data_IF_239747445168
#
_entry.id   IF_239747445168
#
_cell.length_a   1.000
_cell.length_b   1.000
_cell.length_c   1.000
_cell.angle_alpha   90.00
_cell.angle_beta   90.00
_cell.angle_gamma   90.00
#
_symmetry.space_group_name_H-M   'P 1'
#
loop_
_entity.id
_entity.type
_entity.pdbx_description
1 polymer ?
2 non-polymer ?
3 water ?
#
# COMPACT_ATOMS: atom_id res chain seq x y z
N UNK A 1 -26.07 -13.54 -25.07
CA UNK A 1 -25.16 -13.00 -24.08
C UNK A 1 -25.34 -11.51 -23.84
N UNK A 2 -24.84 -11.03 -22.72
CA UNK A 2 -24.99 -9.64 -22.34
C UNK A 2 -23.77 -9.23 -21.53
N UNK A 3 -23.53 -7.93 -21.50
CA UNK A 3 -22.45 -7.38 -20.72
C UNK A 3 -22.87 -7.26 -19.26
N UNK A 4 -22.21 -8.04 -18.41
CA UNK A 4 -22.52 -8.04 -16.99
C UNK A 4 -21.71 -6.97 -16.25
N UNK A 5 -20.52 -6.67 -16.76
CA UNK A 5 -19.65 -5.67 -16.14
C UNK A 5 -18.63 -5.18 -17.18
N UNK A 6 -18.25 -3.93 -17.06
CA UNK A 6 -17.32 -3.38 -18.00
C UNK A 6 -16.60 -2.19 -17.39
N UNK A 7 -15.29 -2.13 -17.64
CA UNK A 7 -14.49 -0.97 -17.25
C UNK A 7 -13.28 -0.85 -18.16
N UNK A 8 -12.88 0.38 -18.43
CA UNK A 8 -11.76 0.55 -19.34
C UNK A 8 -11.10 1.90 -18.98
N UNK A 9 -9.83 2.03 -19.35
CA UNK A 9 -9.14 3.26 -19.04
C UNK A 9 -7.65 3.18 -19.32
N UNK A 10 -6.88 3.96 -18.56
CA UNK A 10 -5.45 4.04 -18.83
C UNK A 10 -4.67 3.58 -17.62
N UNK A 11 -3.69 2.73 -17.86
CA UNK A 11 -2.88 2.18 -16.80
C UNK A 11 -1.43 2.66 -16.99
N UNK A 12 -0.65 2.59 -15.90
CA UNK A 12 0.79 2.88 -15.90
C UNK A 12 1.17 4.26 -16.38
N UNK A 13 0.38 5.25 -16.00
CA UNK A 13 0.67 6.65 -16.37
C UNK A 13 1.59 7.21 -15.30
N UNK A 14 2.84 7.41 -15.68
CA UNK A 14 3.87 7.89 -14.79
C UNK A 14 3.77 9.43 -14.76
N UNK A 15 3.80 10.02 -13.57
CA UNK A 15 3.67 11.46 -13.48
C UNK A 15 4.68 12.01 -12.49
N UNK A 16 5.32 13.10 -12.87
CA UNK A 16 6.22 13.74 -11.95
C UNK A 16 5.75 15.19 -11.81
N UNK A 17 5.78 15.71 -10.60
CA UNK A 17 5.44 17.12 -10.40
C UNK A 17 6.45 17.77 -9.41
N UNK A 18 6.93 18.95 -9.77
CA UNK A 18 7.86 19.70 -8.91
C UNK A 18 7.18 20.96 -8.31
N UNK A 19 7.40 21.19 -7.03
CA UNK A 19 6.94 22.42 -6.39
C UNK A 19 8.19 23.28 -6.06
N UNK A 20 8.19 24.53 -6.53
CA UNK A 20 9.31 25.47 -6.29
C UNK A 20 8.90 26.65 -5.38
N UNK A 21 9.46 26.70 -4.17
CA UNK A 21 9.24 27.83 -3.26
C UNK A 21 10.11 28.99 -3.74
N UNK A 22 9.50 30.01 -4.32
CA UNK A 22 10.27 31.17 -4.78
C UNK A 22 10.98 31.87 -3.61
N UNK A 23 10.33 31.84 -2.44
CA UNK A 23 10.92 32.44 -1.26
C UNK A 23 12.25 31.75 -0.94
N UNK A 24 12.14 30.58 -0.30
CA UNK A 24 13.28 29.79 0.16
C UNK A 24 14.19 29.15 -0.91
N UNK A 25 13.72 29.04 -2.15
CA UNK A 25 14.49 28.35 -3.20
C UNK A 25 14.39 26.81 -3.07
N UNK A 26 13.65 26.35 -2.07
CA UNK A 26 13.47 24.94 -1.86
C UNK A 26 12.49 24.28 -2.86
N UNK A 27 12.94 23.17 -3.45
CA UNK A 27 12.13 22.44 -4.42
C UNK A 27 11.70 21.10 -3.83
N UNK A 28 10.49 20.68 -4.18
CA UNK A 28 9.92 19.41 -3.71
C UNK A 28 9.35 18.65 -4.89
N UNK A 29 9.74 17.39 -5.00
CA UNK A 29 9.27 16.59 -6.13
C UNK A 29 8.30 15.50 -5.68
N UNK A 30 7.39 15.16 -6.58
CA UNK A 30 6.37 14.13 -6.32
C UNK A 30 6.37 13.26 -7.55
N UNK A 31 6.46 11.94 -7.35
CA UNK A 31 6.43 11.04 -8.48
C UNK A 31 5.45 9.91 -8.23
N UNK A 32 4.61 9.63 -9.21
CA UNK A 32 3.62 8.61 -8.96
C UNK A 32 3.28 7.80 -10.19
N UNK A 33 2.58 6.70 -10.01
CA UNK A 33 2.09 5.94 -11.19
C UNK A 33 0.60 5.85 -11.02
N UNK A 34 -0.14 6.23 -12.05
CA UNK A 34 -1.57 6.35 -11.95
C UNK A 34 -2.30 5.38 -12.91
N UNK A 35 -3.39 4.80 -12.42
CA UNK A 35 -4.31 4.03 -13.23
C UNK A 35 -5.72 4.63 -13.03
N UNK A 36 -6.46 4.83 -14.10
CA UNK A 36 -7.84 5.30 -14.02
C UNK A 36 -8.68 4.40 -14.95
N UNK A 37 -9.68 3.74 -14.36
CA UNK A 37 -10.64 2.90 -15.09
C UNK A 37 -12.05 3.51 -14.91
N UNK A 38 -12.80 3.62 -15.99
CA UNK A 38 -14.13 4.20 -15.93
C UNK A 38 -15.23 3.13 -16.15
N UNK A 39 -16.41 3.36 -15.59
CA UNK A 39 -17.62 2.56 -15.86
C UNK A 39 -18.77 3.54 -16.15
N UNK A 40 -19.79 3.07 -16.86
CA UNK A 40 -20.99 3.85 -17.12
C UNK A 40 -21.80 3.15 -18.20
N UNK A 41 -22.42 3.98 -19.04
CA UNK A 41 -23.23 3.49 -20.13
C UNK A 41 -22.42 3.27 -21.41
N UNK A 42 -21.58 2.25 -21.37
CA UNK A 42 -20.63 2.05 -22.45
C UNK A 42 -20.76 0.71 -23.10
N UNK A 43 -21.80 -0.03 -22.73
CA UNK A 43 -22.05 -1.37 -23.26
C UNK A 43 -22.04 -1.39 -24.78
N UNK A 44 -22.63 -0.36 -25.40
CA UNK A 44 -22.72 -0.38 -26.86
C UNK A 44 -21.38 -0.35 -27.56
N UNK A 45 -20.34 0.09 -26.85
CA UNK A 45 -19.01 0.10 -27.49
C UNK A 45 -18.59 -1.35 -27.71
N UNK A 46 -19.03 -2.24 -26.80
CA UNK A 46 -18.71 -3.67 -26.92
C UNK A 46 -19.67 -4.39 -27.87
N UNK A 47 -20.95 -4.11 -27.69
CA UNK A 47 -21.97 -4.85 -28.45
C UNK A 47 -22.26 -4.38 -29.87
N UNK A 48 -22.15 -3.08 -30.11
CA UNK A 48 -22.53 -2.52 -31.40
C UNK A 48 -21.41 -1.79 -32.15
N UNK A 49 -20.18 -1.86 -31.62
CA UNK A 49 -19.06 -1.14 -32.24
C UNK A 49 -19.39 0.34 -32.25
N UNK A 50 -20.09 0.79 -31.22
CA UNK A 50 -20.44 2.19 -31.15
C UNK A 50 -19.41 2.92 -30.25
N UNK A 51 -18.44 3.59 -30.88
CA UNK A 51 -17.36 4.26 -30.16
C UNK A 51 -17.73 5.63 -29.63
N UNK A 52 -18.94 6.10 -29.98
CA UNK A 52 -19.41 7.41 -29.56
C UNK A 52 -19.47 7.58 -28.06
N UNK A 53 -19.58 6.46 -27.35
CA UNK A 53 -19.67 6.49 -25.88
C UNK A 53 -18.29 6.46 -25.22
N UNK A 54 -17.26 6.24 -26.03
CA UNK A 54 -15.90 6.11 -25.52
C UNK A 54 -15.11 7.40 -25.39
N UNK A 55 -14.71 7.69 -24.16
CA UNK A 55 -13.77 8.73 -23.84
C UNK A 55 -12.41 7.98 -24.04
N UNK A 56 -11.70 8.32 -25.12
CA UNK A 56 -10.43 7.67 -25.49
C UNK A 56 -9.46 7.55 -24.30
N UNK A 57 -8.79 6.41 -24.21
CA UNK A 57 -7.86 6.21 -23.08
C UNK A 57 -6.74 7.26 -23.13
N UNK A 58 -6.38 7.66 -24.33
CA UNK A 58 -5.41 8.73 -24.52
C UNK A 58 -5.88 10.07 -23.91
N UNK A 59 -7.20 10.33 -23.98
CA UNK A 59 -7.78 11.54 -23.38
C UNK A 59 -7.76 11.47 -21.86
N UNK A 60 -7.94 10.26 -21.34
CA UNK A 60 -7.90 10.03 -19.89
C UNK A 60 -6.47 10.37 -19.43
N UNK A 61 -5.49 9.93 -20.20
CA UNK A 61 -4.07 10.22 -19.89
C UNK A 61 -3.84 11.75 -19.88
N UNK A 62 -4.31 12.44 -20.92
CA UNK A 62 -4.22 13.90 -21.00
C UNK A 62 -4.81 14.55 -19.77
N UNK A 63 -5.97 14.04 -19.32
CA UNK A 63 -6.70 14.58 -18.18
C UNK A 63 -5.91 14.45 -16.87
N UNK A 64 -5.18 13.35 -16.73
CA UNK A 64 -4.38 13.17 -15.52
C UNK A 64 -3.30 14.28 -15.48
N UNK A 65 -2.63 14.51 -16.60
CA UNK A 65 -1.61 15.56 -16.64
C UNK A 65 -2.24 16.93 -16.31
N UNK A 66 -3.34 17.25 -16.96
CA UNK A 66 -4.00 18.54 -16.73
C UNK A 66 -4.44 18.70 -15.26
N UNK A 67 -5.02 17.66 -14.72
CA UNK A 67 -5.46 17.70 -13.32
C UNK A 67 -4.29 17.90 -12.36
N UNK A 68 -3.20 17.20 -12.63
CA UNK A 68 -1.99 17.32 -11.81
C UNK A 68 -1.43 18.75 -11.92
N UNK A 69 -1.55 19.33 -13.10
CA UNK A 69 -1.09 20.69 -13.34
C UNK A 69 -1.91 21.72 -12.52
N UNK A 70 -3.21 21.55 -12.47
CA UNK A 70 -4.07 22.51 -11.79
C UNK A 70 -4.38 22.24 -10.34
N UNK A 71 -3.95 21.11 -9.80
CA UNK A 71 -4.27 20.80 -8.40
C UNK A 71 -3.05 20.25 -7.69
N UNK A 72 -3.13 20.19 -6.37
CA UNK A 72 -2.06 19.63 -5.56
C UNK A 72 -2.13 18.13 -5.81
N UNK A 73 -0.97 17.46 -5.81
CA UNK A 73 -0.93 16.02 -6.04
C UNK A 73 -0.80 15.27 -4.74
N UNK A 74 -0.79 16.02 -3.66
CA UNK A 74 -0.64 15.47 -2.32
C UNK A 74 -1.71 16.11 -1.42
N UNK A 75 -2.21 15.37 -0.43
CA UNK A 75 -1.95 13.95 -0.26
C UNK A 75 -2.68 13.19 -1.39
N UNK A 76 -2.22 11.98 -1.69
CA UNK A 76 -2.79 11.20 -2.82
C UNK A 76 -4.26 10.89 -2.72
N UNK A 77 -4.76 10.72 -1.51
CA UNK A 77 -6.21 10.50 -1.28
C UNK A 77 -7.05 11.68 -1.82
N UNK A 78 -6.51 12.89 -1.72
CA UNK A 78 -7.19 14.09 -2.27
C UNK A 78 -7.07 14.15 -3.79
N UNK A 79 -5.84 14.05 -4.30
CA UNK A 79 -5.64 14.07 -5.75
C UNK A 79 -6.49 13.02 -6.45
N UNK A 80 -6.55 11.80 -5.90
CA UNK A 80 -7.37 10.72 -6.51
C UNK A 80 -8.88 11.05 -6.48
N UNK A 81 -9.34 11.70 -5.41
CA UNK A 81 -10.78 12.11 -5.30
C UNK A 81 -11.10 13.19 -6.34
N UNK A 82 -10.19 14.15 -6.50
CA UNK A 82 -10.39 15.17 -7.50
C UNK A 82 -10.47 14.55 -8.89
N UNK A 83 -9.50 13.68 -9.19
CA UNK A 83 -9.43 13.05 -10.51
C UNK A 83 -10.67 12.19 -10.81
N UNK A 84 -11.11 11.37 -9.86
CA UNK A 84 -12.27 10.51 -10.13
C UNK A 84 -13.51 11.39 -10.27
N UNK A 85 -13.67 12.37 -9.37
CA UNK A 85 -14.85 13.24 -9.39
C UNK A 85 -14.96 13.93 -10.74
N UNK A 86 -13.81 14.37 -11.27
CA UNK A 86 -13.81 15.00 -12.58
C UNK A 86 -14.51 14.17 -13.64
N UNK A 87 -14.18 12.88 -13.76
CA UNK A 87 -14.79 12.07 -14.83
C UNK A 87 -16.32 11.91 -14.69
N UNK A 88 -16.81 11.69 -13.47
CA UNK A 88 -18.24 11.47 -13.31
C UNK A 88 -19.10 12.75 -13.50
N UNK A 89 -18.54 13.91 -13.18
CA UNK A 89 -19.23 15.21 -13.37
C UNK A 89 -19.15 15.71 -14.79
N UNK A 90 -18.00 15.48 -15.43
CA UNK A 90 -17.81 15.94 -16.78
C UNK A 90 -18.62 15.14 -17.79
N UNK A 91 -18.71 13.83 -17.61
CA UNK A 91 -19.37 12.98 -18.60
C UNK A 91 -20.64 12.39 -18.03
N UNK A 92 -21.73 12.67 -18.74
CA UNK A 92 -23.06 12.30 -18.27
C UNK A 92 -23.28 10.80 -18.17
N UNK A 93 -22.72 10.06 -19.12
CA UNK A 93 -22.89 8.63 -19.18
C UNK A 93 -21.86 7.81 -18.42
N UNK A 94 -20.89 8.48 -17.78
CA UNK A 94 -19.87 7.83 -16.96
C UNK A 94 -20.35 7.93 -15.52
N UNK A 95 -20.55 6.80 -14.85
CA UNK A 95 -21.06 6.84 -13.48
C UNK A 95 -20.13 6.39 -12.35
N UNK A 96 -19.02 5.73 -12.71
CA UNK A 96 -18.01 5.36 -11.72
C UNK A 96 -16.62 5.57 -12.30
N UNK A 97 -15.70 6.04 -11.46
CA UNK A 97 -14.28 6.20 -11.80
C UNK A 97 -13.49 5.49 -10.71
N UNK A 98 -12.53 4.67 -11.12
CA UNK A 98 -11.69 3.91 -10.20
C UNK A 98 -10.27 4.36 -10.47
N UNK A 99 -9.68 4.99 -9.46
CA UNK A 99 -8.38 5.62 -9.65
C UNK A 99 -7.40 4.95 -8.70
N UNK A 100 -6.30 4.44 -9.22
CA UNK A 100 -5.27 3.84 -8.37
C UNK A 100 -3.97 4.64 -8.50
N UNK A 101 -3.37 4.98 -7.39
CA UNK A 101 -2.13 5.79 -7.40
C UNK A 101 -1.07 5.11 -6.55
N UNK A 102 0.14 5.03 -7.07
CA UNK A 102 1.29 4.49 -6.37
C UNK A 102 2.27 5.66 -6.26
N UNK A 103 2.66 6.03 -5.04
CA UNK A 103 3.63 7.10 -4.82
C UNK A 103 4.98 6.48 -4.59
N UNK A 104 5.96 6.95 -5.35
CA UNK A 104 7.35 6.48 -5.25
C UNK A 104 8.13 7.43 -4.31
N UNK A 105 9.08 6.90 -3.55
CA UNK A 105 9.82 7.78 -2.63
C UNK A 105 10.91 8.54 -3.32
N UNK A 106 10.92 9.86 -3.10
CA UNK A 106 12.04 10.71 -3.48
C UNK A 106 12.28 11.50 -2.18
N UNK A 107 13.32 11.10 -1.47
CA UNK A 107 13.63 11.64 -0.14
C UNK A 107 14.75 12.67 -0.23
N UNK A 108 14.46 13.84 0.30
CA UNK A 108 15.43 14.93 0.27
C UNK A 108 16.80 14.42 0.75
N UNK A 109 17.86 14.70 0.00
CA UNK A 109 19.18 14.29 0.43
C UNK A 109 19.71 15.20 1.57
N UNK A 110 20.47 14.61 2.48
CA UNK A 110 21.10 15.39 3.54
C UNK A 110 22.55 15.47 3.14
N UNK A 111 23.02 16.68 2.87
CA UNK A 111 24.42 16.88 2.52
C UNK A 111 25.10 17.67 3.65
N UNK A 112 26.10 17.09 4.28
CA UNK A 112 26.83 17.77 5.35
C UNK A 112 25.93 18.06 6.56
N UNK A 113 25.04 17.13 6.90
CA UNK A 113 24.14 17.30 8.04
C UNK A 113 23.05 18.35 7.77
N UNK A 114 22.77 18.60 6.50
CA UNK A 114 21.78 19.61 6.17
C UNK A 114 20.94 19.27 4.91
N UNK A 115 19.62 19.47 4.99
CA UNK A 115 18.71 19.20 3.86
C UNK A 115 19.06 19.95 2.59
N UNK A 116 19.28 19.22 1.49
CA UNK A 116 19.55 19.86 0.22
C UNK A 116 18.28 20.38 -0.48
N UNK A 117 18.38 21.59 -1.02
CA UNK A 117 17.23 22.26 -1.62
C UNK A 117 16.58 21.58 -2.83
N UNK A 118 17.34 20.76 -3.56
CA UNK A 118 16.77 20.16 -4.77
C UNK A 118 17.40 18.86 -5.27
N UNK A 119 17.91 18.06 -4.33
CA UNK A 119 18.50 16.78 -4.65
C UNK A 119 17.81 15.75 -3.80
N UNK A 120 17.49 14.62 -4.44
CA UNK A 120 16.70 13.56 -3.84
C UNK A 120 17.27 12.19 -4.11
N UNK A 121 16.90 11.25 -3.24
CA UNK A 121 17.37 9.91 -3.33
C UNK A 121 16.18 8.99 -3.07
N UNK A 122 16.14 7.87 -3.78
CA UNK A 122 15.11 6.87 -3.55
C UNK A 122 15.64 5.93 -2.46
N UNK A 123 15.07 6.08 -1.27
CA UNK A 123 15.41 5.18 -0.17
C UNK A 123 14.39 4.06 -0.06
N UNK A 124 14.71 2.97 -0.74
CA UNK A 124 13.86 1.81 -0.72
C UNK A 124 12.72 2.01 -1.64
N UNK A 125 12.11 0.89 -1.85
CA UNK A 125 11.11 0.54 -2.83
C UNK A 125 9.74 0.50 -2.14
N UNK A 126 9.71 0.94 -0.90
CA UNK A 126 8.44 1.02 -0.17
C UNK A 126 7.54 2.07 -0.88
N UNK A 127 6.26 1.73 -1.05
CA UNK A 127 5.28 2.61 -1.73
C UNK A 127 4.21 3.05 -0.74
N UNK A 128 3.58 4.19 -1.05
CA UNK A 128 2.36 4.66 -0.40
C UNK A 128 1.33 4.66 -1.51
N UNK A 129 0.19 3.98 -1.33
CA UNK A 129 -0.78 3.86 -2.41
C UNK A 129 -2.14 4.34 -1.97
N UNK A 130 -3.00 4.56 -2.96
CA UNK A 130 -4.39 4.85 -2.70
C UNK A 130 -5.23 4.18 -3.76
N UNK A 131 -6.38 3.71 -3.35
CA UNK A 131 -7.38 3.24 -4.29
C UNK A 131 -8.62 4.11 -4.05
N UNK A 132 -9.09 4.84 -5.05
CA UNK A 132 -10.27 5.70 -4.88
C UNK A 132 -11.36 5.30 -5.87
N UNK A 133 -12.53 4.94 -5.35
CA UNK A 133 -13.68 4.62 -6.17
C UNK A 133 -14.71 5.75 -5.99
N UNK A 134 -15.00 6.43 -7.09
CA UNK A 134 -15.93 7.56 -7.09
C UNK A 134 -17.16 7.13 -7.88
N UNK A 135 -18.23 6.84 -7.14
CA UNK A 135 -19.46 6.32 -7.75
C UNK A 135 -20.62 7.34 -7.69
N UNK A 136 -21.17 7.69 -8.85
CA UNK A 136 -22.22 8.68 -8.87
C UNK A 136 -23.37 8.31 -7.92
N UNK A 137 -23.66 9.22 -6.98
CA UNK A 137 -24.72 9.00 -5.99
C UNK A 137 -24.36 8.15 -4.79
N UNK A 138 -23.09 7.71 -4.68
CA UNK A 138 -22.66 6.87 -3.56
C UNK A 138 -21.39 7.37 -2.89
N UNK A 139 -20.96 8.55 -3.27
CA UNK A 139 -19.86 9.21 -2.61
C UNK A 139 -18.50 8.69 -3.08
N UNK A 140 -17.57 8.66 -2.15
CA UNK A 140 -16.18 8.37 -2.42
C UNK A 140 -15.64 7.38 -1.43
N UNK A 141 -15.20 6.23 -1.92
CA UNK A 141 -14.58 5.18 -1.09
C UNK A 141 -13.07 5.22 -1.30
N UNK A 142 -12.36 5.35 -0.20
CA UNK A 142 -10.92 5.41 -0.25
C UNK A 142 -10.27 4.31 0.62
N UNK A 143 -9.31 3.63 0.02
CA UNK A 143 -8.47 2.66 0.72
C UNK A 143 -7.05 3.15 0.55
N UNK A 144 -6.35 3.37 1.65
CA UNK A 144 -4.99 3.87 1.58
C UNK A 144 -4.09 2.69 1.99
N UNK A 145 -2.85 2.70 1.53
CA UNK A 145 -1.99 1.60 1.94
C UNK A 145 -0.52 1.91 1.86
N UNK A 146 0.25 1.08 2.55
CA UNK A 146 1.67 1.13 2.39
C UNK A 146 2.04 -0.31 1.99
N UNK A 147 3.05 -0.46 1.15
CA UNK A 147 3.48 -1.79 0.74
C UNK A 147 4.97 -1.77 0.47
N UNK A 148 5.54 -2.95 0.30
CA UNK A 148 6.98 -3.08 0.02
C UNK A 148 7.86 -2.65 1.19
N UNK A 149 7.33 -2.70 2.41
CA UNK A 149 8.12 -2.41 3.61
C UNK A 149 8.74 -3.73 4.10
N UNK A 150 10.01 -3.92 3.84
CA UNK A 150 10.67 -5.20 4.16
C UNK A 150 11.48 -5.17 5.43
N UNK A 151 11.12 -6.05 6.38
CA UNK A 151 11.77 -6.03 7.70
C UNK A 151 12.16 -7.44 8.15
N UNK A 152 13.05 -7.50 9.12
CA UNK A 152 13.53 -8.76 9.68
C UNK A 152 13.95 -8.54 11.15
N UNK A 153 13.61 -9.50 12.01
CA UNK A 153 14.12 -9.49 13.37
C UNK A 153 14.81 -10.84 13.57
N UNK A 154 16.00 -10.83 14.16
CA UNK A 154 16.83 -12.04 14.27
C UNK A 154 16.50 -12.93 15.45
N UNK A 155 15.63 -12.45 16.31
CA UNK A 155 15.25 -13.24 17.49
C UNK A 155 13.93 -12.70 18.04
N UNK A 156 13.42 -13.31 19.11
CA UNK A 156 12.15 -12.87 19.74
C UNK A 156 10.96 -13.15 18.87
N UNK A 157 10.98 -14.33 18.29
CA UNK A 157 9.87 -14.76 17.49
C UNK A 157 9.79 -16.24 17.77
N UNK A 158 8.58 -16.72 17.97
CA UNK A 158 8.42 -18.12 18.31
C UNK A 158 7.31 -18.67 17.47
N UNK A 159 7.26 -19.99 17.43
CA UNK A 159 6.15 -20.68 16.83
C UNK A 159 6.04 -22.09 17.38
N UNK A 160 5.15 -22.29 18.35
CA UNK A 160 4.94 -23.60 18.97
C UNK A 160 3.47 -23.75 19.33
N UNK A 161 3.03 -24.98 19.61
CA UNK A 161 1.62 -25.24 19.97
C UNK A 161 0.65 -25.44 18.77
N UNK A 162 1.19 -25.55 17.58
CA UNK A 162 0.31 -25.66 16.43
C UNK A 162 -0.15 -27.12 16.29
N UNK A 163 -1.20 -27.33 15.50
CA UNK A 163 -1.73 -28.67 15.27
C UNK A 163 -0.67 -29.62 14.71
N UNK A 164 -0.65 -30.87 15.21
CA UNK A 164 0.29 -31.89 14.75
C UNK A 164 -0.47 -33.14 14.35
N UNK A 165 -0.25 -33.61 13.14
CA UNK A 165 -0.91 -34.83 12.73
C UNK A 165 0.01 -35.56 11.76
N UNK A 166 -0.51 -36.51 11.00
CA UNK A 166 0.37 -37.27 10.10
C UNK A 166 0.92 -36.47 8.90
N UNK A 167 0.57 -35.19 8.78
CA UNK A 167 1.08 -34.36 7.66
C UNK A 167 2.13 -33.40 8.17
N UNK A 168 2.39 -33.43 9.47
CA UNK A 168 3.30 -32.47 10.11
C UNK A 168 4.72 -32.98 10.26
N UNK A 169 5.70 -32.17 9.85
CA UNK A 169 7.11 -32.50 10.09
C UNK A 169 7.80 -31.32 10.73
N UNK A 170 7.15 -30.15 10.68
CA UNK A 170 7.72 -28.92 11.23
C UNK A 170 7.95 -29.06 12.76
N UNK A 171 9.11 -28.64 13.22
CA UNK A 171 9.38 -28.71 14.66
C UNK A 171 9.01 -27.41 15.36
N UNK A 172 8.51 -27.54 16.59
CA UNK A 172 8.15 -26.38 17.39
C UNK A 172 9.42 -25.63 17.70
N UNK A 173 9.35 -24.30 17.79
CA UNK A 173 10.54 -23.53 18.10
C UNK A 173 10.25 -22.37 19.04
N UNK A 174 11.26 -22.00 19.81
CA UNK A 174 11.08 -20.91 20.77
C UNK A 174 11.92 -19.73 20.39
N UNK A 175 12.68 -19.85 19.31
CA UNK A 175 13.56 -18.78 18.87
C UNK A 175 13.80 -18.89 17.36
N UNK A 176 13.34 -17.89 16.60
CA UNK A 176 13.51 -17.95 15.14
C UNK A 176 13.60 -16.56 14.55
N UNK A 177 14.06 -16.52 13.30
CA UNK A 177 14.11 -15.28 12.54
C UNK A 177 12.71 -15.06 12.01
N UNK A 178 12.27 -13.80 12.01
CA UNK A 178 10.96 -13.47 11.45
C UNK A 178 11.27 -12.38 10.43
N UNK A 179 10.88 -12.62 9.18
CA UNK A 179 11.08 -11.62 8.11
C UNK A 179 9.85 -11.54 7.22
N UNK A 180 9.50 -10.34 6.74
CA UNK A 180 8.29 -10.19 5.92
C UNK A 180 8.28 -8.90 5.09
N UNK A 181 7.38 -8.84 4.13
CA UNK A 181 7.17 -7.64 3.33
C UNK A 181 5.78 -7.18 3.75
N UNK A 182 5.70 -6.01 4.36
CA UNK A 182 4.45 -5.54 4.90
C UNK A 182 3.56 -4.88 3.87
N UNK A 183 2.32 -5.35 3.83
CA UNK A 183 1.29 -4.78 2.98
C UNK A 183 0.14 -4.48 3.94
N UNK A 184 -0.08 -3.20 4.23
CA UNK A 184 -1.15 -2.80 5.17
C UNK A 184 -2.08 -1.80 4.46
N UNK A 185 -3.37 -2.05 4.57
CA UNK A 185 -4.40 -1.21 3.98
C UNK A 185 -5.41 -0.75 5.03
N UNK A 186 -5.72 0.54 5.04
CA UNK A 186 -6.78 1.04 5.92
C UNK A 186 -7.87 1.64 5.06
N UNK A 187 -9.08 1.20 5.33
CA UNK A 187 -10.23 1.68 4.61
C UNK A 187 -10.96 2.77 5.39
N UNK A 188 -11.15 3.92 4.74
CA UNK A 188 -11.81 5.07 5.34
C UNK A 188 -13.35 4.89 5.31
N UNK A 189 -14.04 5.58 6.19
CA UNK A 189 -15.50 5.58 6.14
C UNK A 189 -15.85 6.32 4.84
N UNK A 190 -16.95 5.94 4.24
CA UNK A 190 -17.42 6.51 2.99
C UNK A 190 -17.55 8.03 3.13
N UNK A 191 -17.18 8.77 2.09
CA UNK A 191 -17.26 10.21 2.13
C UNK A 191 -18.36 10.59 1.15
N UNK A 192 -19.08 11.68 1.47
CA UNK A 192 -20.21 12.12 0.66
C UNK A 192 -19.79 12.75 -0.64
N UNK A 193 -18.60 13.30 -0.70
CA UNK A 193 -18.16 13.92 -1.95
C UNK A 193 -16.86 14.59 -1.68
N UNK A 194 -16.40 15.39 -2.65
CA UNK A 194 -15.13 16.08 -2.54
C UNK A 194 -15.00 17.05 -1.34
N UNK A 195 -16.05 17.82 -1.08
CA UNK A 195 -16.02 18.80 0.03
C UNK A 195 -15.77 18.08 1.34
N UNK A 196 -16.42 16.95 1.54
CA UNK A 196 -16.07 16.17 2.74
C UNK A 196 -14.62 15.65 2.74
N UNK A 197 -14.11 15.22 1.59
CA UNK A 197 -12.72 14.73 1.59
C UNK A 197 -11.80 15.89 1.91
N UNK A 198 -12.06 17.05 1.30
CA UNK A 198 -11.22 18.22 1.56
C UNK A 198 -11.21 18.58 3.04
N UNK A 199 -12.32 18.35 3.72
CA UNK A 199 -12.38 18.68 5.14
C UNK A 199 -11.46 17.81 6.01
N UNK A 200 -11.12 16.61 5.54
CA UNK A 200 -10.31 15.69 6.33
C UNK A 200 -8.85 15.61 5.91
N UNK A 201 -8.46 16.46 4.96
CA UNK A 201 -7.13 16.45 4.41
C UNK A 201 -5.96 16.15 5.37
N UNK A 202 -5.88 16.89 6.47
CA UNK A 202 -4.77 16.70 7.40
C UNK A 202 -4.69 15.27 7.96
N UNK A 203 -5.82 14.55 7.98
CA UNK A 203 -5.80 13.21 8.56
C UNK A 203 -5.10 12.14 7.69
N UNK A 204 -4.91 12.43 6.41
CA UNK A 204 -4.37 11.42 5.51
C UNK A 204 -2.90 11.09 5.76
N UNK A 205 -2.06 12.10 5.69
CA UNK A 205 -0.64 11.96 5.96
C UNK A 205 -0.39 11.48 7.40
N UNK A 206 -1.17 11.98 8.36
CA UNK A 206 -0.96 11.63 9.76
C UNK A 206 -1.31 10.20 9.98
N UNK A 207 -2.35 9.74 9.29
CA UNK A 207 -2.77 8.35 9.49
C UNK A 207 -1.80 7.39 8.82
N UNK A 208 -1.21 7.84 7.71
CA UNK A 208 -0.21 7.06 7.01
C UNK A 208 1.02 6.91 7.91
N UNK A 209 1.46 8.02 8.49
CA UNK A 209 2.63 8.03 9.39
C UNK A 209 2.36 7.13 10.59
N UNK A 210 1.13 7.19 11.08
CA UNK A 210 0.74 6.36 12.22
C UNK A 210 0.75 4.86 11.91
N UNK A 211 0.22 4.48 10.76
CA UNK A 211 0.17 3.07 10.41
C UNK A 211 1.60 2.52 10.32
N UNK A 212 2.47 3.28 9.68
CA UNK A 212 3.86 2.92 9.52
C UNK A 212 4.55 2.72 10.85
N UNK A 213 4.46 3.75 11.69
CA UNK A 213 5.11 3.75 13.01
C UNK A 213 4.64 2.60 13.90
N UNK A 214 3.33 2.39 13.95
CA UNK A 214 2.76 1.30 14.75
C UNK A 214 3.21 -0.04 14.20
N UNK A 215 3.23 -0.15 12.88
CA UNK A 215 3.69 -1.39 12.23
C UNK A 215 5.13 -1.70 12.65
N UNK A 216 6.01 -0.73 12.53
CA UNK A 216 7.44 -0.89 12.86
C UNK A 216 7.71 -1.16 14.34
N UNK A 217 7.08 -0.39 15.21
CA UNK A 217 7.25 -0.56 16.65
C UNK A 217 6.70 -1.89 17.14
N UNK A 218 5.51 -2.27 16.68
CA UNK A 218 4.92 -3.53 17.12
C UNK A 218 5.78 -4.73 16.64
N UNK A 219 6.28 -4.65 15.41
CA UNK A 219 7.08 -5.75 14.89
C UNK A 219 8.36 -5.87 15.76
N UNK A 220 9.05 -4.76 15.96
CA UNK A 220 10.28 -4.77 16.75
C UNK A 220 10.14 -5.19 18.24
N UNK A 221 9.04 -4.80 18.88
CA UNK A 221 8.87 -5.06 20.33
C UNK A 221 8.09 -6.32 20.70
N UNK A 222 7.16 -6.73 19.86
CA UNK A 222 6.39 -7.90 20.22
C UNK A 222 7.24 -9.15 20.30
N UNK A 223 7.08 -9.92 21.38
CA UNK A 223 7.72 -11.23 21.47
C UNK A 223 6.75 -12.15 20.79
N UNK A 224 6.89 -12.22 19.47
CA UNK A 224 5.87 -12.78 18.59
C UNK A 224 5.57 -14.25 18.81
N UNK A 225 4.29 -14.53 19.06
CA UNK A 225 3.82 -15.89 19.24
C UNK A 225 3.52 -16.55 17.87
N UNK A 226 3.33 -15.69 16.87
CA UNK A 226 3.02 -16.10 15.49
C UNK A 226 2.83 -14.83 14.67
N UNK A 227 2.86 -14.96 13.35
CA UNK A 227 2.62 -13.80 12.50
C UNK A 227 1.19 -13.32 12.75
N UNK A 228 0.27 -14.25 12.88
CA UNK A 228 -1.15 -13.97 13.13
C UNK A 228 -1.35 -13.04 14.34
N UNK A 229 -0.65 -13.34 15.42
CA UNK A 229 -0.82 -12.65 16.68
C UNK A 229 -0.22 -11.28 16.62
N UNK A 230 0.95 -11.17 16.01
CA UNK A 230 1.62 -9.89 15.86
C UNK A 230 0.84 -8.93 14.92
N UNK A 231 0.30 -9.45 13.82
CA UNK A 231 -0.42 -8.55 12.92
C UNK A 231 -1.73 -8.01 13.51
N UNK A 232 -2.43 -8.84 14.27
CA UNK A 232 -3.67 -8.41 14.93
C UNK A 232 -3.36 -7.26 15.88
N UNK A 233 -2.25 -7.35 16.61
CA UNK A 233 -1.86 -6.27 17.52
C UNK A 233 -1.65 -4.96 16.80
N UNK A 234 -1.04 -5.02 15.60
CA UNK A 234 -0.81 -3.77 14.85
C UNK A 234 -2.16 -3.16 14.46
N UNK A 235 -3.00 -3.98 13.87
CA UNK A 235 -4.29 -3.54 13.34
C UNK A 235 -5.13 -2.97 14.49
N UNK A 236 -5.09 -3.62 15.66
CA UNK A 236 -5.84 -3.15 16.83
C UNK A 236 -5.42 -1.73 17.17
N UNK A 237 -4.13 -1.47 17.18
CA UNK A 237 -3.66 -0.12 17.50
C UNK A 237 -4.04 0.96 16.47
N UNK A 238 -3.98 0.62 15.19
CA UNK A 238 -4.32 1.61 14.18
C UNK A 238 -5.79 2.03 14.30
N UNK A 239 -6.66 1.07 14.51
CA UNK A 239 -8.10 1.34 14.65
C UNK A 239 -8.39 2.22 15.84
N UNK A 240 -7.60 2.06 16.88
CA UNK A 240 -7.83 2.84 18.09
C UNK A 240 -7.34 4.28 17.93
N UNK A 241 -6.44 4.52 16.99
CA UNK A 241 -5.89 5.85 16.81
C UNK A 241 -6.58 6.79 15.85
N UNK A 242 -7.44 6.23 15.03
CA UNK A 242 -8.10 6.98 13.97
C UNK A 242 -9.51 6.41 13.80
N UNK A 243 -10.49 7.19 14.25
CA UNK A 243 -11.91 6.78 14.24
C UNK A 243 -12.54 6.73 12.87
N UNK A 244 -11.98 7.50 11.95
CA UNK A 244 -12.53 7.60 10.59
C UNK A 244 -12.18 6.36 9.74
N UNK A 245 -11.36 5.46 10.28
CA UNK A 245 -11.00 4.20 9.64
C UNK A 245 -12.03 3.15 10.01
N UNK A 246 -12.58 2.44 9.04
CA UNK A 246 -13.53 1.38 9.31
C UNK A 246 -12.83 0.00 9.50
N UNK A 247 -11.84 -0.30 8.64
CA UNK A 247 -11.16 -1.59 8.68
C UNK A 247 -9.70 -1.44 8.35
N UNK A 248 -8.89 -2.28 8.98
CA UNK A 248 -7.47 -2.39 8.69
C UNK A 248 -7.22 -3.80 8.11
N UNK A 249 -6.50 -3.87 7.01
CA UNK A 249 -6.19 -5.18 6.46
C UNK A 249 -4.68 -5.36 6.32
N UNK A 250 -4.19 -6.50 6.77
CA UNK A 250 -2.76 -6.82 6.66
C UNK A 250 -2.61 -8.07 5.81
N UNK A 251 -1.57 -8.08 4.99
CA UNK A 251 -1.26 -9.25 4.18
C UNK A 251 0.25 -9.41 4.30
N UNK A 252 0.67 -10.48 4.97
CA UNK A 252 2.09 -10.70 5.27
C UNK A 252 2.68 -12.06 4.87
N UNK A 253 3.67 -12.07 3.98
CA UNK A 253 4.42 -13.29 3.67
C UNK A 253 5.37 -13.64 4.83
N UNK A 254 5.57 -14.92 5.08
CA UNK A 254 6.52 -15.31 6.09
C UNK A 254 7.69 -15.85 5.27
N UNK A 255 8.77 -15.04 5.13
CA UNK A 255 9.97 -15.40 4.36
C UNK A 255 10.91 -16.20 5.23
N UNK A 256 11.02 -17.48 4.93
CA UNK A 256 11.75 -18.42 5.77
C UNK A 256 13.27 -18.40 5.63
N UNK A 257 13.96 -18.54 6.75
CA UNK A 257 15.42 -18.64 6.81
C UNK A 257 15.69 -19.98 7.50
N UNK A 258 16.19 -20.96 6.76
CA UNK A 258 16.39 -22.29 7.34
C UNK A 258 17.76 -22.39 7.97
N UNK A 259 17.83 -23.14 9.08
CA UNK A 259 19.10 -23.50 9.73
C UNK A 259 19.85 -24.44 8.78
N UNK A 260 21.17 -24.42 8.81
CA UNK A 260 21.94 -25.34 8.00
C UNK A 260 22.71 -26.28 8.94
N UNK A 261 22.41 -27.57 8.86
CA UNK A 261 23.12 -28.53 9.72
C UNK A 261 24.49 -28.79 9.13
N UNK A 262 25.54 -28.36 9.82
CA UNK A 262 26.89 -28.57 9.35
C UNK A 262 27.68 -29.64 10.13
N UNK A 263 26.96 -30.41 10.97
CA UNK A 263 27.60 -31.42 11.82
C UNK A 263 28.26 -32.56 11.03
N UNK A 264 27.80 -32.81 9.80
CA UNK A 264 28.43 -33.84 8.95
C UNK A 264 29.83 -33.39 8.57
N UNK A 265 30.14 -32.12 8.83
CA UNK A 265 31.47 -31.64 8.52
C UNK A 265 32.28 -31.32 9.77
N UNK A 266 33.06 -32.31 10.22
CA UNK A 266 33.92 -32.18 11.41
C UNK A 266 33.15 -31.84 12.68
N UNK A 267 31.91 -32.33 12.77
CA UNK A 267 31.05 -32.06 13.93
C UNK A 267 30.75 -30.58 14.16
N UNK A 268 30.95 -29.76 13.14
CA UNK A 268 30.63 -28.33 13.20
C UNK A 268 29.19 -28.12 13.73
N UNK A 269 29.05 -27.22 14.69
CA UNK A 269 27.76 -26.99 15.36
C UNK A 269 27.09 -25.70 14.87
N UNK A 270 26.00 -25.85 14.13
CA UNK A 270 25.34 -24.69 13.54
C UNK A 270 23.80 -24.71 13.64
N UNK A 271 23.29 -25.51 14.58
CA UNK A 271 21.83 -25.63 14.78
C UNK A 271 21.42 -25.15 16.19
N UNK A 272 20.12 -24.97 16.39
CA UNK A 272 19.60 -24.52 17.68
C UNK A 272 20.36 -23.32 18.25
N UNK A 273 20.84 -23.44 19.48
CA UNK A 273 21.52 -22.33 20.13
C UNK A 273 22.85 -22.00 19.46
N UNK A 274 23.36 -22.91 18.63
CA UNK A 274 24.61 -22.61 17.93
C UNK A 274 24.49 -22.08 16.48
N UNK A 275 23.25 -21.84 16.05
CA UNK A 275 22.94 -21.39 14.70
C UNK A 275 23.46 -19.98 14.39
N UNK A 276 24.31 -19.86 13.37
CA UNK A 276 24.86 -18.57 13.00
C UNK A 276 24.65 -18.28 11.53
N UNK A 277 24.79 -19.34 10.74
CA UNK A 277 24.68 -19.24 9.28
C UNK A 277 23.36 -19.91 8.85
N UNK A 278 22.51 -19.14 8.16
CA UNK A 278 21.22 -19.62 7.69
C UNK A 278 21.12 -19.53 6.17
N UNK A 279 20.17 -20.26 5.61
CA UNK A 279 19.88 -20.17 4.19
C UNK A 279 18.50 -19.52 3.99
N UNK A 280 18.48 -18.28 3.49
CA UNK A 280 17.24 -17.60 3.16
C UNK A 280 16.61 -18.42 2.03
N UNK A 281 15.30 -18.64 2.10
CA UNK A 281 14.57 -19.43 1.10
C UNK A 281 13.78 -18.47 0.23
N UNK A 282 13.89 -18.65 -1.08
CA UNK A 282 13.17 -17.79 -1.99
C UNK A 282 11.71 -18.14 -2.08
N UNK A 283 11.40 -19.43 -2.07
CA UNK A 283 10.03 -19.94 -2.11
C UNK A 283 10.17 -21.35 -1.54
N UNK A 284 9.07 -21.94 -1.08
CA UNK A 284 7.78 -21.29 -0.97
C UNK A 284 7.78 -20.39 0.26
N UNK A 285 6.68 -19.71 0.49
CA UNK A 285 6.57 -18.84 1.66
C UNK A 285 5.16 -18.92 2.23
N UNK A 286 5.08 -18.76 3.55
CA UNK A 286 3.81 -18.67 4.25
C UNK A 286 3.17 -17.34 3.81
N UNK A 287 1.85 -17.35 3.74
CA UNK A 287 1.11 -16.13 3.42
C UNK A 287 -0.03 -16.04 4.46
N UNK A 288 -0.01 -14.96 5.22
CA UNK A 288 -0.93 -14.77 6.32
C UNK A 288 -1.70 -13.45 6.15
N UNK A 289 -3.04 -13.51 6.17
CA UNK A 289 -3.88 -12.31 6.01
C UNK A 289 -4.89 -12.15 7.15
N UNK A 290 -5.35 -10.95 7.37
CA UNK A 290 -6.44 -10.76 8.31
C UNK A 290 -7.05 -9.37 8.12
N UNK A 291 -8.36 -9.30 8.20
CA UNK A 291 -9.08 -8.03 8.13
C UNK A 291 -9.68 -7.77 9.49
N UNK A 292 -9.33 -6.67 10.08
CA UNK A 292 -9.78 -6.35 11.42
C UNK A 292 -10.68 -5.11 11.32
N UNK A 293 -11.85 -5.18 11.97
CA UNK A 293 -12.79 -4.05 11.99
C UNK A 293 -13.28 -3.78 13.43
N UNK A 294 -14.33 -2.97 13.53
CA UNK A 294 -14.85 -2.56 14.83
C UNK A 294 -15.99 -3.46 15.32
N UNK A 295 -15.91 -3.88 16.57
CA UNK A 295 -16.99 -4.69 17.19
C UNK A 295 -18.24 -3.84 17.48
X LIG B 1 5.22 -21.41 10.40
X LIG B 1 4.40 -22.33 9.82
X LIG B 1 3.13 -22.00 9.81
X LIG B 1 3.11 -20.76 10.46
X LIG B 1 2.01 -19.90 10.75
X LIG B 1 0.83 -20.05 10.47
X LIG B 1 2.43 -18.75 11.44
X LIG B 1 3.74 -18.47 11.79
X LIG B 1 3.94 -17.33 12.44
X LIG B 1 4.79 -19.27 11.49
X LIG B 1 4.40 -20.40 10.83
#
# INVERSE_FOLDING_TARGET
SAVKAARYGKDNVRVYKVHKDEKTGVQTVYEMTVCVLLEGEIETSYTKADNSVIVATDSIKNTIYITAKQNPVTPPELFGSILGTHFIEKYNHIHAAHVNIVCHRWTRMDIDGKPHPHSFIRDSEEKRNVQVDVVEGKGIDIKSSLSGLTVLKSTNSQFWGFLRDEYTTLKETWDRILSTDVDATWQWKNFSGLQEVRSHVPKFDATWATAREVTLKTFAEDNSASVQATMYKMAEQILARQQLIETVEYSLPNKHYFEIDLSWHKGLQNTGKNAEVFAPQSDPNGLIKCTVGRSSLKSKL
GUN N9 C8 N7 C5 C6 O6 N1 C2 N2 N3 C4
#
